data_IF_725244025442
#
_entry.id   IF_725244025442
#
_cell.length_a   1.000
_cell.length_b   1.000
_cell.length_c   1.000
_cell.angle_alpha   90.00
_cell.angle_beta   90.00
_cell.angle_gamma   90.00
#
_symmetry.space_group_name_H-M   'P 1'
#
loop_
_entity.id
_entity.type
_entity.pdbx_description
1 polymer ?
#
# COMPACT_ATOMS: atom_id res chain seq x y z
N UNK A 1 -13.17 -41.83 -55.89
CA UNK A 1 -12.07 -40.71 -55.57
C UNK A 1 -13.16 -40.04 -54.42
N UNK A 2 -12.48 -40.65 -53.15
CA UNK A 2 -12.71 -40.38 -51.86
C UNK A 2 -12.13 -38.47 -52.04
N UNK A 3 -13.10 -37.91 -51.65
CA UNK A 3 -12.74 -36.21 -50.73
C UNK A 3 -12.09 -36.35 -49.38
N UNK A 4 -11.55 -36.56 -49.04
CA UNK A 4 -10.65 -35.92 -47.42
C UNK A 4 -11.37 -34.50 -47.33
N UNK A 5 -11.78 -34.22 -46.34
CA UNK A 5 -12.05 -32.62 -45.81
C UNK A 5 -10.84 -32.21 -45.39
N UNK A 6 -10.32 -31.25 -45.27
CA UNK A 6 -9.57 -31.01 -44.34
C UNK A 6 -10.20 -30.65 -42.25
N UNK A 7 -9.75 -31.63 -41.90
CA UNK A 7 -9.49 -31.45 -40.38
C UNK A 7 -9.24 -30.10 -39.93
N UNK A 8 -10.42 -29.49 -39.19
CA UNK A 8 -10.30 -27.72 -38.77
C UNK A 8 -9.86 -27.90 -37.45
N UNK A 9 -8.90 -28.80 -36.91
CA UNK A 9 -8.80 -29.69 -35.29
C UNK A 9 -7.89 -28.70 -34.35
N UNK A 10 -6.80 -27.67 -35.25
CA UNK A 10 -5.30 -27.69 -34.43
C UNK A 10 -5.48 -26.38 -33.77
N UNK A 11 -6.42 -25.23 -34.36
CA UNK A 11 -6.53 -23.88 -34.16
C UNK A 11 -7.36 -23.89 -32.75
N UNK A 12 -8.20 -24.62 -32.78
CA UNK A 12 -8.79 -24.14 -31.02
C UNK A 12 -7.94 -24.44 -29.62
N UNK A 13 -7.09 -25.44 -30.02
CA UNK A 13 -6.09 -26.20 -28.91
C UNK A 13 -5.17 -25.05 -28.71
N UNK A 14 -4.42 -24.68 -29.85
CA UNK A 14 -3.50 -23.42 -30.02
C UNK A 14 -3.88 -22.21 -28.72
N UNK A 15 -5.36 -21.92 -29.57
CA UNK A 15 -6.06 -20.42 -28.73
C UNK A 15 -6.29 -20.88 -27.19
N UNK A 16 -6.72 -22.39 -26.69
CA UNK A 16 -6.78 -22.57 -25.46
C UNK A 16 -5.46 -22.42 -24.64
N UNK A 17 -4.58 -23.00 -25.01
CA UNK A 17 -2.95 -22.73 -24.55
C UNK A 17 -2.98 -21.22 -24.32
N UNK A 18 -2.55 -20.63 -25.51
CA UNK A 18 -2.22 -19.15 -25.45
C UNK A 18 -3.36 -18.22 -24.14
N UNK A 19 -4.37 -18.70 -24.15
CA UNK A 19 -5.18 -18.17 -23.05
C UNK A 19 -5.07 -18.57 -21.79
N UNK A 20 -4.83 -19.76 -21.50
CA UNK A 20 -4.28 -19.71 -20.12
C UNK A 20 -3.01 -19.37 -19.69
N UNK A 21 -2.06 -19.46 -21.08
CA UNK A 21 -0.66 -18.96 -20.38
C UNK A 21 -0.86 -17.16 -19.83
N UNK A 22 -1.63 -16.62 -20.39
CA UNK A 22 -1.72 -15.29 -20.18
C UNK A 22 -2.55 -14.97 -18.98
N UNK A 23 -3.67 -15.35 -18.68
CA UNK A 23 -4.23 -15.93 -17.87
C UNK A 23 -3.50 -15.94 -16.35
N UNK A 24 -2.17 -16.87 -16.51
CA UNK A 24 -1.53 -17.16 -15.33
C UNK A 24 -0.63 -16.57 -15.36
N UNK A 25 0.11 -15.68 -16.14
CA UNK A 25 1.05 -14.72 -16.20
C UNK A 25 0.24 -13.47 -15.78
N UNK A 26 -0.83 -13.14 -15.90
CA UNK A 26 -2.03 -11.97 -15.45
C UNK A 26 -1.59 -12.14 -13.77
N UNK A 27 -2.45 -13.80 -13.28
CA UNK A 27 -2.35 -13.72 -11.76
C UNK A 27 -0.92 -13.62 -11.21
N UNK A 28 0.09 -13.90 -11.93
CA UNK A 28 1.92 -13.90 -11.23
C UNK A 28 2.01 -12.08 -11.29
N UNK A 29 2.00 -11.27 -12.54
CA UNK A 29 1.73 -9.86 -11.97
C UNK A 29 1.13 -9.54 -11.07
N UNK A 30 -0.20 -9.95 -10.77
CA UNK A 30 -1.13 -9.41 -9.90
C UNK A 30 -0.32 -9.59 -8.22
N UNK A 31 0.06 -10.83 -8.07
CA UNK A 31 0.72 -11.07 -6.89
C UNK A 31 2.10 -10.33 -6.63
N UNK A 32 3.00 -10.01 -7.76
CA UNK A 32 4.30 -8.78 -7.57
C UNK A 32 3.64 -7.88 -7.37
N UNK A 33 2.11 -7.54 -8.01
CA UNK A 33 1.84 -6.02 -7.67
C UNK A 33 1.27 -5.40 -6.34
N UNK A 34 0.93 -6.84 -5.89
CA UNK A 34 0.05 -6.46 -4.48
C UNK A 34 1.52 -6.73 -3.54
N UNK A 35 2.03 -7.50 -3.39
CA UNK A 35 3.34 -7.43 -2.45
C UNK A 35 4.05 -5.74 -2.66
N UNK A 36 4.31 -5.13 -3.71
CA UNK A 36 4.85 -3.62 -3.78
C UNK A 36 3.96 -3.39 -3.03
N UNK A 37 2.86 -3.15 -2.70
CA UNK A 37 1.68 -2.13 -1.89
C UNK A 37 2.58 -1.79 -0.43
N UNK A 38 3.01 -3.04 0.18
CA UNK A 38 3.40 -2.74 1.51
C UNK A 38 5.44 -2.38 1.28
N UNK A 39 5.39 -2.60 0.51
CA UNK A 39 7.08 -1.93 -0.02
C UNK A 39 7.41 -0.38 0.35
N UNK A 40 6.11 0.20 -0.78
CA UNK A 40 6.04 1.56 -1.11
C UNK A 40 5.87 2.43 0.19
N UNK A 41 4.61 1.32 0.77
CA UNK A 41 4.17 2.00 2.61
C UNK A 41 5.64 2.08 3.26
N UNK A 42 6.49 1.55 3.18
CA UNK A 42 7.67 1.57 4.13
C UNK A 42 8.53 2.66 3.45
N UNK A 43 8.79 2.60 2.34
CA UNK A 43 9.55 3.64 1.22
C UNK A 43 8.70 5.12 1.60
N UNK A 44 7.56 5.30 1.66
CA UNK A 44 7.04 6.63 2.40
C UNK A 44 7.56 7.12 3.67
N UNK A 45 7.37 5.66 4.85
CA UNK A 45 7.70 6.12 6.06
C UNK A 45 8.81 6.63 6.02
N UNK A 46 9.93 5.87 5.52
CA UNK A 46 11.47 6.17 5.37
C UNK A 46 11.54 7.83 4.78
N UNK A 47 11.21 8.01 3.44
CA UNK A 47 11.12 9.60 3.27
C UNK A 47 10.78 10.38 4.17
N UNK A 48 9.86 10.04 4.61
CA UNK A 48 9.29 11.33 6.17
C UNK A 48 10.27 11.61 6.95
N UNK A 49 10.52 10.35 7.46
CA UNK A 49 11.55 10.85 8.57
C UNK A 49 12.93 11.48 7.91
N UNK A 50 13.24 10.81 7.01
CA UNK A 50 14.66 11.18 6.19
C UNK A 50 14.32 12.90 6.30
N UNK A 51 13.06 13.28 5.40
CA UNK A 51 12.50 15.03 5.23
C UNK A 51 12.68 15.68 6.45
N UNK A 52 12.39 14.77 7.66
CA UNK A 52 12.37 15.69 8.86
C UNK A 52 13.77 15.91 9.01
N UNK A 53 14.21 14.80 9.01
CA UNK A 53 15.93 14.89 10.17
C UNK A 53 16.57 16.03 9.06
N UNK A 54 16.07 15.96 7.42
CA UNK A 54 17.07 16.60 7.08
C UNK A 54 16.74 18.29 7.37
N UNK A 55 15.71 18.57 7.83
CA UNK A 55 14.82 20.02 7.71
C UNK A 55 15.42 20.73 8.88
N UNK A 56 15.80 19.77 10.06
CA UNK A 56 17.13 20.05 11.52
C UNK A 56 17.98 20.10 10.77
N UNK A 57 18.54 19.87 9.57
CA UNK A 57 19.97 19.50 9.26
C UNK A 57 20.57 18.51 10.49
N UNK A 58 20.30 17.52 10.80
CA UNK A 58 20.46 16.71 11.72
C UNK A 58 20.73 15.34 10.71
N UNK A 59 21.10 13.93 11.21
CA UNK A 59 21.32 12.72 10.76
C UNK A 59 20.83 12.42 11.45
N UNK A 60 19.73 11.29 10.36
CA UNK A 60 18.89 9.98 11.43
C UNK A 60 19.27 9.49 12.49
N UNK A 61 18.94 9.63 13.33
CA UNK A 61 19.54 8.45 14.94
C UNK A 61 20.19 9.77 15.29
N UNK A 62 20.31 11.02 15.23
CA UNK A 62 20.93 12.08 16.06
C UNK A 62 20.08 12.67 17.47
N UNK A 63 20.86 12.50 18.78
CA UNK A 63 19.64 13.02 19.52
C UNK A 63 19.11 14.24 19.64
N UNK A 64 17.85 14.00 19.73
CA UNK A 64 16.53 15.06 19.60
C UNK A 64 16.41 15.75 21.14
N UNK A 65 15.75 16.91 20.93
CA UNK A 65 15.68 17.57 22.23
C UNK A 65 13.67 16.92 22.25
N UNK A 66 13.23 17.20 23.33
CA UNK A 66 11.68 17.07 23.58
C UNK A 66 10.76 17.53 22.52
N UNK A 67 11.41 18.52 22.52
CA UNK A 67 10.56 19.47 21.41
C UNK A 67 10.66 18.95 20.16
N UNK A 68 11.70 19.00 19.71
CA UNK A 68 11.81 18.07 18.34
C UNK A 68 11.52 16.65 18.16
N UNK A 69 11.13 16.07 19.26
CA UNK A 69 10.54 14.32 19.43
C UNK A 69 9.35 14.51 18.55
N UNK A 70 8.35 15.58 20.09
CA UNK A 70 7.15 15.42 20.01
C UNK A 70 6.78 16.48 18.49
N UNK A 71 7.66 17.25 17.62
CA UNK A 71 7.23 17.52 16.57
C UNK A 71 7.71 16.14 15.37
N UNK A 72 8.35 15.51 15.41
CA UNK A 72 9.12 14.42 15.01
C UNK A 72 7.69 13.32 15.06
N UNK A 73 6.99 13.18 16.21
CA UNK A 73 5.63 12.48 16.19
C UNK A 73 4.69 12.81 15.18
N UNK A 74 4.60 14.34 15.25
CA UNK A 74 3.35 14.95 14.60
C UNK A 74 3.56 15.05 13.06
N UNK A 75 5.00 15.23 12.60
CA UNK A 75 5.39 15.19 11.31
C UNK A 75 4.91 13.39 10.81
N UNK A 76 5.52 12.12 11.89
CA UNK A 76 5.00 10.96 11.22
C UNK A 76 2.85 11.18 11.28
N UNK A 77 2.79 11.17 12.38
CA UNK A 77 1.02 11.17 12.39
C UNK A 77 0.74 11.80 10.91
N UNK A 78 0.94 12.67 10.83
CA UNK A 78 0.76 13.46 9.32
C UNK A 78 0.84 12.63 8.14
N UNK A 79 2.04 11.94 7.79
CA UNK A 79 2.16 11.10 7.34
C UNK A 79 1.53 9.83 7.12
N UNK A 80 0.76 9.04 8.17
CA UNK A 80 0.44 8.36 7.93
C UNK A 80 -1.27 8.48 7.55
N UNK A 81 -1.78 9.62 8.31
CA UNK A 81 -3.24 10.15 7.82
C UNK A 81 -3.17 10.48 5.95
N UNK A 82 -1.92 11.01 5.53
CA UNK A 82 -1.64 11.06 4.33
C UNK A 82 -1.80 9.62 3.67
N UNK A 83 -1.06 8.91 3.87
CA UNK A 83 -0.52 7.47 3.31
C UNK A 83 -2.03 7.05 3.47
N UNK A 84 -2.86 6.84 4.49
CA UNK A 84 -4.41 6.55 4.12
C UNK A 84 -5.15 6.95 3.46
N UNK A 85 -5.45 8.34 3.50
CA UNK A 85 -6.39 9.05 2.73
C UNK A 85 -6.13 8.63 1.45
N UNK A 86 -4.72 8.43 1.26
CA UNK A 86 -4.58 8.18 -0.40
C UNK A 86 -5.06 6.65 -0.42
N UNK A 87 -4.54 5.51 -0.24
CA UNK A 87 -4.92 4.58 -0.32
C UNK A 87 -6.34 4.39 -0.08
N UNK A 88 -6.96 5.08 0.53
CA UNK A 88 -8.85 4.89 0.64
C UNK A 88 -9.13 5.93 -0.50
N UNK A 89 -8.93 6.55 -0.87
CA UNK A 89 -9.05 7.39 -2.73
C UNK A 89 -9.15 5.86 -3.33
N UNK A 90 -8.50 5.66 -3.58
CA UNK A 90 -7.43 5.07 -4.53
C UNK A 90 -8.36 3.36 -4.32
N UNK A 91 -8.85 2.92 -3.27
CA UNK A 91 -9.80 2.08 -3.05
C UNK A 91 -11.31 2.52 -3.63
N UNK A 92 -11.67 3.32 -3.41
CA UNK A 92 -12.92 3.96 -4.15
C UNK A 92 -12.81 3.93 -5.95
N UNK A 93 -11.70 4.02 -6.10
CA UNK A 93 -11.62 3.65 -7.62
C UNK A 93 -11.31 2.54 -8.09
N UNK A 94 -10.89 1.61 -7.19
CA UNK A 94 -10.88 0.14 -7.74
C UNK A 94 -12.84 -0.52 -7.41
N UNK A 95 -13.07 0.43 -5.98
CA UNK A 95 -14.48 -0.94 -6.04
C UNK A 95 -15.60 -0.27 -7.28
N UNK A 96 -15.22 1.52 -8.01
CA UNK A 96 -16.00 1.62 -9.36
C UNK A 96 -15.60 1.07 -10.14
N UNK A 97 -14.71 0.89 -10.68
CA UNK A 97 -13.95 -0.12 -11.63
C UNK A 97 -14.80 -1.60 -11.94
N UNK A 98 -14.50 -1.98 -10.24
CA UNK A 98 -15.14 -3.31 -10.11
C UNK A 98 -16.32 -3.49 -10.45
N UNK A 99 -17.39 -2.73 -10.29
CA UNK A 99 -18.65 -2.64 -10.41
C UNK A 99 -19.01 -1.95 -11.98
N UNK A 100 -17.90 -1.27 -12.79
CA UNK A 100 -18.49 -0.80 -13.89
C UNK A 100 -17.97 -2.08 -15.09
N UNK A 101 -17.11 -3.15 -14.52
CA UNK A 101 -16.61 -4.28 -15.21
C UNK A 101 -17.52 -5.31 -14.97
N UNK A 102 -18.52 -5.38 -13.86
CA UNK A 102 -19.18 -6.35 -13.79
C UNK A 102 -20.85 -6.10 -14.56
N UNK A 103 -20.98 -4.93 -14.64
CA UNK A 103 -21.65 -4.25 -15.34
C UNK A 103 -22.07 -4.36 -17.09
N UNK A 104 -20.46 -4.21 -17.02
CA UNK A 104 -20.50 -4.27 -18.83
C UNK A 104 -18.78 -5.15 -19.04
N UNK A 105 -18.85 -6.33 -18.97
CA UNK A 105 -17.78 -6.59 -19.17
C UNK A 105 -17.40 -6.94 -20.97
N UNK A 106 -16.02 -5.71 -20.68
CA UNK A 106 -15.08 -5.47 -22.08
C UNK A 106 -14.76 -6.23 -22.81
N UNK A 107 -13.59 -7.16 -21.94
CA UNK A 107 -12.47 -8.01 -22.35
C UNK A 107 -12.72 -9.12 -21.66
N UNK A 108 -12.22 -10.46 -22.41
CA UNK A 108 -11.86 -11.55 -21.63
C UNK A 108 -10.94 -12.19 -21.04
N UNK A 109 -10.56 -11.27 -19.81
CA UNK A 109 -10.00 -11.00 -19.04
C UNK A 109 -10.58 -10.13 -17.77
N UNK A 110 -11.86 -9.29 -18.11
CA UNK A 110 -12.58 -8.81 -17.24
C UNK A 110 -12.91 -9.49 -15.41
N UNK A 111 -12.99 -10.65 -15.93
CA UNK A 111 -13.11 -11.73 -14.35
C UNK A 111 -11.50 -11.15 -13.52
N UNK A 112 -10.52 -11.55 -13.89
CA UNK A 112 -8.99 -10.98 -13.50
C UNK A 112 -8.79 -9.82 -13.00
N UNK A 113 -8.89 -8.94 -13.86
CA UNK A 113 -8.97 -7.95 -13.55
C UNK A 113 -9.67 -7.49 -12.22
N UNK A 114 -11.51 -7.60 -12.12
CA UNK A 114 -11.94 -8.06 -11.10
C UNK A 114 -11.18 -8.40 -9.50
N UNK A 115 -10.79 -9.42 -10.02
CA UNK A 115 -9.86 -10.29 -8.87
C UNK A 115 -8.65 -9.80 -8.30
N UNK A 116 -7.88 -9.09 -9.42
CA UNK A 116 -6.74 -8.10 -9.22
C UNK A 116 -7.14 -6.69 -8.10
N UNK A 117 -8.33 -6.36 -8.88
CA UNK A 117 -8.79 -5.06 -7.97
C UNK A 117 -9.17 -5.65 -6.83
N UNK A 118 -10.16 -5.99 -5.98
CA UNK A 118 -10.56 -7.06 -5.25
C UNK A 118 -9.45 -7.28 -4.26
N UNK A 119 -8.34 -7.92 -4.75
CA UNK A 119 -7.22 -8.59 -3.75
C UNK A 119 -6.30 -7.21 -3.65
N UNK A 120 -6.39 -5.97 -4.52
CA UNK A 120 -6.17 -4.86 -3.93
C UNK A 120 -6.51 -3.61 -3.07
N UNK A 121 -7.46 -3.60 -3.10
CA UNK A 121 -8.85 -3.32 -2.39
C UNK A 121 -8.46 -3.90 -0.62
N UNK A 122 -8.26 -5.16 -0.51
CA UNK A 122 -7.66 -6.16 0.46
C UNK A 122 -6.80 -5.59 1.24
N UNK A 123 -5.91 -5.94 0.52
CA UNK A 123 -4.15 -5.81 1.01
C UNK A 123 -3.92 -4.47 1.41
N UNK A 124 -4.90 -3.38 1.05
CA UNK A 124 -4.61 -1.98 1.02
C UNK A 124 -5.21 -1.77 2.31
N UNK A 125 -7.01 -2.51 2.71
CA UNK A 125 -7.06 -2.49 3.71
C UNK A 125 -6.60 -2.65 5.03
N UNK A 126 -6.05 -3.64 4.78
CA UNK A 126 -5.15 -4.24 5.62
C UNK A 126 -3.72 -3.48 6.17
N UNK A 127 -3.56 -2.93 5.22
CA UNK A 127 -2.25 -1.93 5.51
C UNK A 127 -2.57 -0.24 6.15
N UNK A 128 -4.12 -0.20 5.88
CA UNK A 128 -4.53 0.90 6.51
C UNK A 128 -4.25 0.69 7.94
N UNK A 129 -5.45 -0.75 7.81
CA UNK A 129 -5.55 -1.00 9.82
C UNK A 129 -3.93 -1.03 10.66
N UNK A 130 -3.20 -1.30 9.66
CA UNK A 130 -1.85 -1.27 10.41
C UNK A 130 -1.41 0.28 10.78
N UNK A 131 -1.43 1.02 9.56
CA UNK A 131 -1.37 2.50 9.61
C UNK A 131 -2.18 3.08 10.60
N UNK A 132 -3.43 2.68 10.60
CA UNK A 132 -4.42 3.45 11.79
C UNK A 132 -3.57 3.30 13.12
N UNK A 133 -3.20 1.69 13.27
CA UNK A 133 -2.32 1.26 14.96
C UNK A 133 -1.38 2.34 15.06
N UNK A 134 -0.61 2.40 14.12
CA UNK A 134 0.63 2.98 14.04
C UNK A 134 0.35 4.56 14.38
N UNK A 135 0.08 5.32 13.73
CA UNK A 135 -1.06 6.59 14.05
C UNK A 135 -1.44 7.26 15.65
N UNK A 136 -2.00 5.60 15.68
CA UNK A 136 -2.83 5.90 17.51
C UNK A 136 -1.50 5.53 18.52
N UNK A 137 -0.77 4.79 18.17
CA UNK A 137 0.66 4.83 19.24
C UNK A 137 1.30 6.26 18.91
N UNK A 138 1.87 6.44 18.12
CA UNK A 138 2.97 7.77 17.60
C UNK A 138 1.61 9.02 18.47
N UNK A 139 0.18 9.42 18.29
CA UNK A 139 -0.30 9.82 19.15
C UNK A 139 -0.52 9.79 20.70
N UNK A 140 0.13 8.44 21.17
CA UNK A 140 0.43 7.75 22.86
C UNK A 140 1.42 8.86 22.98
N UNK A 141 2.74 8.23 21.78
CA UNK A 141 4.11 8.67 22.53
C UNK A 141 4.12 10.43 22.43
N UNK A 142 3.68 11.17 21.75
CA UNK A 142 3.52 12.41 21.39
C UNK A 142 2.93 12.89 22.86
N UNK A 143 1.69 12.62 23.59
CA UNK A 143 1.28 12.79 24.95
C UNK A 143 1.82 12.11 26.05
N UNK A 144 2.88 11.33 25.79
CA UNK A 144 3.33 10.88 26.78
C UNK A 144 4.62 11.42 27.27
N UNK A 145 4.74 12.52 26.25
CA UNK A 145 6.06 13.64 26.84
C UNK A 145 5.28 14.65 27.81
N UNK A 146 3.97 15.03 26.89
CA UNK A 146 3.15 16.41 28.32
C UNK A 146 2.83 15.79 29.24
N UNK A 147 2.76 14.70 29.63
CA UNK A 147 2.08 13.82 31.12
C UNK A 147 3.63 13.38 32.12
N UNK A 148 4.72 13.87 31.71
CA UNK A 148 5.52 14.15 32.08
C UNK A 148 5.97 15.28 33.62
N UNK A 149 5.13 15.14 34.35
CA UNK A 149 5.54 15.55 35.66
C UNK A 149 6.82 15.29 36.23
N UNK A 150 7.58 16.10 36.17
CA UNK A 150 9.59 16.47 36.53
C UNK A 150 9.66 15.25 37.19
N UNK A 151 10.16 14.43 36.97
CA UNK A 151 11.52 13.60 38.22
C UNK A 151 12.30 14.84 38.72
N UNK A 152 12.37 14.97 39.81
CA UNK A 152 13.09 16.56 39.81
C UNK A 152 14.50 16.00 40.24
N UNK A 153 15.14 14.83 39.67
CA UNK A 153 16.33 14.58 39.58
C UNK A 153 17.01 14.80 38.07
N UNK A 154 16.25 14.98 37.14
CA UNK A 154 17.12 15.80 35.83
C UNK A 154 17.53 17.38 36.00
N UNK A 155 17.06 17.66 37.01
CA UNK A 155 17.44 19.33 36.95
C UNK A 155 19.11 19.03 37.39
N UNK A 156 19.96 19.22 36.18
CA UNK A 156 21.23 19.68 36.16
C UNK A 156 21.40 21.11 36.88
N UNK A 157 22.11 21.43 38.54
CA UNK A 157 22.07 22.02 38.87
C UNK A 157 23.94 22.41 37.95
N UNK A 158 23.94 24.11 37.58
CA UNK A 158 24.94 24.63 37.03
C UNK A 158 25.58 24.86 38.10
#
# INVERSE_FOLDING_TARGET
>A
MSHSTPSKFPVVQEQDEITIRHRAQFRIQTHRFLQNVTQLVQDWKSQAKTDFFKELCKVEGSALTTEEYVELCAAMIENRELIISSMKRGNEVFQKEIEDLKSDPVEAMSDLTIERYEASVETRNQVIADLEKERLELVGKKNECDESEYPEHWIFKS
#
